data_IF_067019824889
#
_entry.id   IF_067019824889
#
_cell.length_a   1.000
_cell.length_b   1.000
_cell.length_c   1.000
_cell.angle_alpha   90.00
_cell.angle_beta   90.00
_cell.angle_gamma   90.00
#
_symmetry.space_group_name_H-M   'P 1'
#
loop_
_entity.id
_entity.type
_entity.pdbx_description
1 polymer ?
#
# COMPACT_ATOMS: atom_id res chain seq x y z
N UNK A 1 5.73 -33.39 18.58
CA UNK A 1 5.84 -31.82 18.68
C UNK A 1 5.48 -31.32 17.74
N UNK A 2 3.75 -30.56 18.31
CA UNK A 2 3.21 -29.62 17.12
C UNK A 2 2.80 -28.13 18.16
N UNK A 3 2.72 -27.51 17.15
CA UNK A 3 2.12 -26.71 17.62
C UNK A 3 3.04 -25.24 17.09
N UNK A 4 3.14 -24.06 16.81
CA UNK A 4 1.84 -23.34 16.06
C UNK A 4 2.46 -22.59 14.20
N UNK A 5 0.86 -23.06 13.88
CA UNK A 5 0.61 -22.09 12.57
C UNK A 5 0.65 -20.39 13.17
N UNK A 6 1.37 -19.33 12.47
CA UNK A 6 1.04 -18.02 12.42
C UNK A 6 0.28 -17.85 11.03
N UNK A 7 -0.76 -17.40 11.22
CA UNK A 7 -0.80 -16.48 9.68
C UNK A 7 -0.91 -15.06 10.46
N UNK A 8 -0.06 -14.55 9.64
CA UNK A 8 0.04 -13.19 9.39
C UNK A 8 -1.20 -12.33 9.25
N UNK A 9 -1.83 -12.51 9.81
CA UNK A 9 -3.33 -11.71 10.21
C UNK A 9 -2.96 -10.53 10.33
N UNK A 10 -2.58 -9.14 9.53
CA UNK A 10 -3.39 -8.02 9.34
C UNK A 10 -4.40 -8.04 8.92
N UNK A 11 -5.01 -7.68 9.99
CA UNK A 11 -6.48 -7.57 9.29
C UNK A 11 -6.93 -6.34 8.63
N UNK A 12 -7.14 -6.78 7.92
CA UNK A 12 -8.42 -5.97 7.23
C UNK A 12 -10.17 -5.86 7.60
N UNK A 13 -9.82 -5.50 8.65
CA UNK A 13 -11.41 -4.77 9.33
C UNK A 13 -11.33 -3.54 8.56
N UNK A 14 -12.08 -2.45 7.86
CA UNK A 14 -13.59 -2.89 8.07
C UNK A 14 -14.28 -1.78 6.83
N UNK A 15 -15.12 -2.82 6.47
CA UNK A 15 -16.43 -2.69 6.01
C UNK A 15 -15.88 -1.34 4.70
N UNK A 16 -16.43 -1.54 3.07
CA UNK A 16 -16.69 -0.91 2.68
C UNK A 16 -18.46 -1.53 1.92
N UNK A 17 -19.36 -0.48 2.58
CA UNK A 17 -20.82 -0.63 2.36
C UNK A 17 -20.90 0.35 1.12
N UNK A 18 -21.33 -0.81 0.51
CA UNK A 18 -22.16 0.16 -1.01
C UNK A 18 -22.44 1.56 -1.31
N UNK A 19 -21.46 1.89 -1.66
CA UNK A 19 -21.09 3.10 -2.83
C UNK A 19 -19.63 3.58 -3.12
N UNK A 20 -19.99 3.95 -4.35
CA UNK A 20 -18.82 4.48 -5.55
C UNK A 20 -17.81 4.60 -4.89
N UNK A 21 -16.34 4.13 -5.39
CA UNK A 21 -15.12 4.38 -4.61
C UNK A 21 -15.19 5.84 -5.14
N UNK A 22 -14.55 6.29 -4.62
CA UNK A 22 -14.05 8.00 -4.97
C UNK A 22 -12.79 8.00 -5.65
N UNK A 23 -12.39 9.22 -6.08
CA UNK A 23 -11.05 8.56 -6.91
C UNK A 23 -9.68 8.86 -6.31
N UNK A 24 -9.68 8.90 -4.69
CA UNK A 24 -8.52 8.80 -4.30
C UNK A 24 -8.56 7.08 -3.67
N UNK A 25 -9.72 6.88 -3.38
CA UNK A 25 -9.86 5.25 -2.95
C UNK A 25 -9.08 4.38 -4.32
N UNK A 26 -9.95 4.81 -5.83
CA UNK A 26 -9.41 4.30 -6.64
C UNK A 26 -8.11 4.42 -6.88
N UNK A 27 -7.49 5.64 -6.89
CA UNK A 27 -6.14 5.54 -6.75
C UNK A 27 -5.19 4.74 -6.19
N UNK A 28 -5.66 4.61 -4.88
CA UNK A 28 -4.91 3.55 -3.56
C UNK A 28 -4.69 2.53 -4.07
N UNK A 29 -5.93 2.02 -4.91
CA UNK A 29 -5.99 0.64 -5.20
C UNK A 29 -5.06 0.13 -6.31
N UNK A 30 -5.16 1.03 -7.04
CA UNK A 30 -4.05 1.13 -8.78
C UNK A 30 -2.70 0.86 -8.31
N UNK A 31 -1.94 2.00 -7.17
CA UNK A 31 -1.12 2.03 -6.88
C UNK A 31 -0.28 0.49 -6.03
N UNK A 32 -1.57 0.50 -5.20
CA UNK A 32 -1.02 -0.85 -4.46
C UNK A 32 -1.29 -2.07 -5.37
N UNK A 33 -1.98 -2.30 -6.49
CA UNK A 33 -1.68 -3.38 -7.27
C UNK A 33 -0.82 -3.71 -7.94
N UNK A 34 0.02 -2.39 -8.55
CA UNK A 34 1.08 -1.90 -8.98
C UNK A 34 2.39 -2.48 -7.64
N UNK A 35 2.20 -2.51 -7.21
CA UNK A 35 2.95 -2.40 -5.75
C UNK A 35 2.97 -3.41 -5.44
N UNK A 36 2.10 -4.18 -5.08
CA UNK A 36 2.51 -6.01 -4.95
C UNK A 36 2.83 -6.69 -6.24
N UNK A 37 2.54 -6.55 -7.36
CA UNK A 37 3.18 -6.66 -8.87
C UNK A 37 4.47 -6.41 -9.04
N UNK A 38 4.81 -5.30 -8.44
CA UNK A 38 6.52 -5.06 -8.42
C UNK A 38 7.20 -6.02 -7.46
N UNK A 39 6.72 -6.20 -6.32
CA UNK A 39 7.10 -6.72 -4.77
C UNK A 39 7.38 -8.07 -5.35
N UNK A 40 6.39 -9.28 -6.77
CA UNK A 40 6.05 -10.66 -6.98
C UNK A 40 7.15 -10.76 -7.99
N UNK A 41 7.42 -9.62 -8.76
CA UNK A 41 8.20 -9.70 -9.96
C UNK A 41 9.57 -9.60 -9.40
N UNK A 42 9.78 -8.95 -8.24
CA UNK A 42 11.03 -8.90 -7.53
C UNK A 42 11.29 -9.43 -6.67
N UNK A 43 10.39 -11.04 -6.65
CA UNK A 43 10.75 -12.12 -5.65
C UNK A 43 10.88 -11.46 -4.03
N UNK A 44 10.42 -10.76 -3.61
CA UNK A 44 9.86 -9.90 -2.54
C UNK A 44 8.78 -9.98 -1.66
N UNK A 45 8.31 -10.25 -0.42
CA UNK A 45 7.22 -10.37 0.21
C UNK A 45 6.70 -8.66 0.26
N UNK A 46 8.23 -8.36 0.82
CA UNK A 46 7.59 -6.70 1.31
C UNK A 46 8.65 -5.73 1.07
N UNK A 47 8.34 -4.23 0.67
CA UNK A 47 9.53 -3.81 0.11
C UNK A 47 10.55 -3.27 1.05
N UNK A 48 10.59 -3.71 2.23
CA UNK A 48 11.18 -3.35 3.71
C UNK A 48 12.67 -4.57 3.17
N UNK A 49 12.34 -5.65 2.30
CA UNK A 49 13.27 -6.78 1.76
C UNK A 49 13.86 -6.53 0.37
N UNK A 50 13.19 -5.12 -0.21
CA UNK A 50 14.10 -4.50 -1.54
C UNK A 50 15.20 -3.99 -1.15
N UNK A 51 16.41 -4.13 -2.13
CA UNK A 51 17.49 -3.40 -1.73
C UNK A 51 17.32 -1.78 -2.44
N UNK A 52 15.81 -2.04 -3.12
CA UNK A 52 16.04 -0.30 -4.02
C UNK A 52 14.31 0.62 -2.78
N UNK A 53 14.26 -0.47 -1.68
CA UNK A 53 13.40 0.40 -0.52
C UNK A 53 13.36 2.18 -0.80
N UNK A 54 14.30 3.07 -0.40
CA UNK A 54 14.25 4.33 -0.30
C UNK A 54 14.23 4.88 -1.81
N UNK A 55 14.88 4.69 -2.90
CA UNK A 55 14.52 5.45 -3.83
C UNK A 55 13.51 4.92 -5.17
N UNK A 56 12.68 3.25 -4.62
CA UNK A 56 11.99 2.98 -5.08
C UNK A 56 10.62 3.79 -5.59
N UNK A 57 10.65 3.97 -6.93
CA UNK A 57 9.47 5.05 -7.73
C UNK A 57 8.14 4.00 -7.36
N UNK A 58 7.78 2.93 -7.71
CA UNK A 58 6.85 2.46 -7.70
C UNK A 58 5.77 2.14 -5.86
N UNK A 59 7.32 2.16 -4.90
CA UNK A 59 6.99 2.08 -3.32
C UNK A 59 6.65 3.71 -3.32
N UNK A 60 6.75 4.72 -3.26
CA UNK A 60 6.47 6.05 -3.56
C UNK A 60 5.54 6.67 -3.76
N UNK A 61 5.05 6.05 -5.41
CA UNK A 61 3.91 6.46 -5.61
C UNK A 61 2.52 5.64 -5.03
N UNK A 62 2.97 4.58 -3.92
CA UNK A 62 2.11 3.97 -3.26
C UNK A 62 2.11 4.51 -1.98
N UNK A 63 2.94 4.88 -1.50
CA UNK A 63 2.99 5.98 -0.05
C UNK A 63 2.49 7.40 -0.21
N UNK A 64 2.83 7.90 -2.18
CA UNK A 64 1.75 9.28 -2.08
C UNK A 64 0.18 8.81 -2.15
N UNK A 65 -0.05 7.99 -2.35
CA UNK A 65 -1.35 7.12 -3.25
C UNK A 65 -2.26 7.17 -1.35
N UNK A 66 -1.31 6.92 -0.57
CA UNK A 66 -2.02 6.80 1.00
C UNK A 66 -2.63 8.16 1.46
N UNK A 67 -1.10 8.70 0.90
CA UNK A 67 -1.84 10.24 1.97
C UNK A 67 -2.50 10.85 1.53
N UNK A 68 -2.59 10.80 0.12
CA UNK A 68 -3.73 11.37 -0.76
C UNK A 68 -5.54 11.20 -0.37
N UNK A 69 -5.18 9.27 -0.26
CA UNK A 69 -6.17 9.13 -0.15
C UNK A 69 -6.95 9.31 1.53
N UNK A 70 -5.82 9.27 2.60
CA UNK A 70 -6.44 10.02 3.61
C UNK A 70 -6.87 11.15 4.08
N UNK A 71 -6.08 12.49 2.89
CA UNK A 71 -6.52 13.78 3.36
C UNK A 71 -7.28 13.78 2.08
N UNK A 72 -8.24 12.34 1.29
CA UNK A 72 -9.30 13.41 0.26
C UNK A 72 -8.44 14.42 -0.96
N UNK A 73 -6.98 14.17 -1.29
CA UNK A 73 -6.65 15.27 -1.52
C UNK A 73 -6.92 17.01 -1.36
N UNK A 74 -6.58 16.87 -0.03
CA UNK A 74 -6.31 18.37 0.61
C UNK A 74 -4.91 18.28 0.69
N UNK A 75 -4.02 19.16 -0.28
CA UNK A 75 -2.72 19.80 -0.12
C UNK A 75 -2.48 20.27 0.96
N UNK A 76 -1.47 19.92 1.71
CA UNK A 76 -1.04 19.70 3.59
C UNK A 76 -0.13 19.40 3.97
N UNK A 77 0.46 17.50 3.23
CA UNK A 77 0.82 16.82 3.83
C UNK A 77 2.23 17.18 2.97
N UNK A 78 2.58 18.44 2.73
CA UNK A 78 4.14 18.27 1.67
C UNK A 78 5.36 17.54 3.25
N UNK A 79 5.21 16.26 2.80
CA UNK A 79 6.35 15.32 3.38
C UNK A 79 7.39 15.39 2.75
N UNK A 80 8.70 16.47 2.67
CA UNK A 80 9.63 16.22 2.27
C UNK A 80 10.36 14.76 2.69
N UNK A 81 10.70 13.93 1.80
CA UNK A 81 11.49 12.82 2.18
C UNK A 81 12.56 12.34 1.47
#
# INVERSE_FOLDING_TARGET
>A
MSEIKTPDNIAQSTEVANGTMDIFEKKLQDELDSLKNCQQSSGVDSCFACEKMLECPTRKSYVSAVYESMSKGQEGGDFDF
#
